data_IF_679968722160
#
_entry.id   IF_679968722160
#
_cell.length_a   1.000
_cell.length_b   1.000
_cell.length_c   1.000
_cell.angle_alpha   90.00
_cell.angle_beta   90.00
_cell.angle_gamma   90.00
#
_symmetry.space_group_name_H-M   'P 1'
#
loop_
_entity.id
_entity.type
_entity.pdbx_description
1 polymer ?
#
# COMPACT_ATOMS: atom_id res chain seq x y z
N UNK A 1 -33.55 -22.49 -19.89
CA UNK A 1 -34.67 -21.85 -18.67
C UNK A 1 -33.79 -21.09 -17.20
N UNK A 2 -34.08 -19.66 -17.98
CA UNK A 2 -32.85 -18.48 -16.94
C UNK A 2 -32.96 -18.75 -15.12
N UNK A 3 -31.85 -19.29 -14.39
CA UNK A 3 -32.57 -19.28 -13.12
C UNK A 3 -32.40 -18.04 -12.62
N UNK A 4 -33.17 -17.80 -11.49
CA UNK A 4 -32.89 -16.50 -10.61
C UNK A 4 -31.46 -16.48 -9.85
N UNK A 5 -31.34 -15.65 -9.51
CA UNK A 5 -29.61 -14.78 -8.63
C UNK A 5 -29.68 -15.92 -7.10
N UNK A 6 -28.82 -16.33 -6.95
CA UNK A 6 -28.42 -17.18 -5.69
C UNK A 6 -27.80 -16.21 -4.80
N UNK A 7 -28.09 -14.99 -4.33
CA UNK A 7 -27.23 -14.17 -3.98
C UNK A 7 -26.95 -13.94 -2.25
N UNK A 8 -25.72 -13.86 -1.77
CA UNK A 8 -25.28 -13.46 -0.54
C UNK A 8 -24.63 -12.00 -0.30
N UNK A 9 -24.66 -11.56 0.82
CA UNK A 9 -23.59 -10.00 0.96
C UNK A 9 -22.56 -10.58 1.87
N UNK A 10 -20.92 -9.61 1.31
CA UNK A 10 -20.45 -9.91 1.92
C UNK A 10 -20.03 -8.50 2.83
N UNK A 11 -19.47 -8.08 3.96
CA UNK A 11 -19.52 -7.07 4.86
C UNK A 11 -18.02 -7.31 5.14
N UNK A 12 -16.88 -6.36 4.99
CA UNK A 12 -15.90 -6.09 5.25
C UNK A 12 -15.29 -4.93 6.10
N UNK A 13 -14.91 -4.55 7.44
CA UNK A 13 -14.59 -3.32 7.38
C UNK A 13 -13.16 -3.42 7.81
N UNK A 14 -12.17 -3.34 7.18
CA UNK A 14 -11.11 -3.46 7.28
C UNK A 14 -10.07 -3.29 8.59
N UNK A 15 -10.59 -2.17 9.40
CA UNK A 15 -10.35 -1.45 10.29
C UNK A 15 -10.47 -2.19 11.53
N UNK A 16 -11.43 -2.61 11.58
CA UNK A 16 -11.84 -3.69 12.71
C UNK A 16 -11.69 -5.09 12.66
N UNK A 17 -11.92 -5.59 11.49
CA UNK A 17 -11.64 -7.25 10.86
C UNK A 17 -10.59 -7.60 10.06
N UNK A 18 -9.62 -8.11 10.27
CA UNK A 18 -9.36 -8.43 8.52
C UNK A 18 -9.93 -10.17 8.44
N UNK A 19 -11.17 -10.46 8.99
CA UNK A 19 -12.11 -11.43 8.21
C UNK A 19 -13.24 -10.69 7.68
N UNK A 20 -13.78 -11.61 6.74
CA UNK A 20 -15.25 -10.87 5.92
C UNK A 20 -16.36 -11.73 6.67
N UNK A 21 -17.28 -10.99 6.84
CA UNK A 21 -18.72 -11.31 7.10
C UNK A 21 -19.46 -11.86 6.18
N UNK A 22 -20.08 -13.06 6.25
CA UNK A 22 -20.96 -13.53 4.86
C UNK A 22 -21.97 -13.34 5.23
N UNK A 23 -23.31 -13.48 4.55
CA UNK A 23 -24.70 -13.92 4.71
C UNK A 23 -24.84 -14.82 4.20
N UNK A 24 -25.83 -15.78 4.88
CA UNK A 24 -26.12 -17.11 3.94
C UNK A 24 -26.62 -16.86 2.20
N UNK A 25 -26.51 -17.79 1.53
CA UNK A 25 -26.96 -17.49 -0.12
C UNK A 25 -28.34 -17.85 0.04
N UNK A 26 -29.52 -16.66 -0.31
CA UNK A 26 -31.11 -16.88 -0.50
C UNK A 26 -30.74 -17.48 -2.07
N UNK A 27 -31.28 -18.66 -2.29
CA UNK A 27 -30.95 -19.14 -3.89
C UNK A 27 -32.64 -18.25 -4.41
N UNK A 28 -32.13 -18.47 -5.66
CA UNK A 28 -33.39 -17.74 -6.56
C UNK A 28 -34.27 -16.73 -6.44
N UNK A 29 -33.67 -15.94 -5.43
CA UNK A 29 -34.87 -14.82 -5.41
C UNK A 29 -33.39 -13.33 -5.81
N UNK A 30 -35.10 -12.55 -6.20
CA UNK A 30 -33.93 -10.99 -6.76
C UNK A 30 -34.51 -9.91 -5.79
N UNK A 31 -35.14 -10.35 -4.21
CA UNK A 31 -35.88 -9.91 -3.67
C UNK A 31 -35.06 -10.66 -2.47
N UNK A 32 -33.28 -10.98 -1.86
CA UNK A 32 -33.14 -11.75 -0.88
C UNK A 32 -33.52 -10.69 0.27
N UNK A 33 -33.88 -11.68 1.47
CA UNK A 33 -33.97 -10.80 3.07
C UNK A 33 -33.08 -12.14 3.95
N UNK A 34 -31.79 -11.56 4.27
CA UNK A 34 -31.27 -12.65 4.99
C UNK A 34 -31.40 -11.99 6.40
N UNK A 35 -31.83 -10.92 6.76
CA UNK A 35 -32.33 -10.58 8.06
C UNK A 35 -30.98 -11.46 9.34
N UNK A 36 -30.22 -11.29 9.10
CA UNK A 36 -28.51 -11.32 9.92
C UNK A 36 -28.56 -10.12 10.52
N UNK A 37 -27.21 -10.27 11.54
CA UNK A 37 -26.88 -9.44 12.32
C UNK A 37 -25.24 -9.72 12.46
N UNK A 38 -24.42 -8.45 12.42
CA UNK A 38 -23.52 -8.73 12.15
C UNK A 38 -22.62 -7.73 12.90
N UNK A 39 -21.21 -7.83 13.58
CA UNK A 39 -20.94 -7.15 15.46
C UNK A 39 -19.69 -7.01 14.82
N UNK A 40 -18.99 -5.65 14.68
CA UNK A 40 -17.95 -5.09 14.38
C UNK A 40 -17.64 -4.07 15.37
N UNK A 41 -15.84 -4.09 16.22
CA UNK A 41 -15.85 -3.40 17.39
C UNK A 41 -14.84 -1.96 16.26
N UNK A 42 -15.26 -0.54 16.51
CA UNK A 42 -14.98 0.25 15.66
C UNK A 42 -14.26 1.08 16.64
N UNK A 43 -12.97 1.35 15.97
CA UNK A 43 -12.26 2.87 16.26
C UNK A 43 -12.53 4.25 15.90
N UNK A 44 -13.44 5.07 16.80
CA UNK A 44 -13.70 6.61 16.44
C UNK A 44 -12.80 7.21 15.86
N UNK A 45 -11.39 7.19 16.11
CA UNK A 45 -10.20 8.20 16.03
C UNK A 45 -9.79 7.97 14.58
N UNK A 46 -10.17 6.92 14.05
CA UNK A 46 -9.74 6.37 12.65
C UNK A 46 -10.96 6.56 11.60
N UNK A 47 -10.98 7.02 10.08
CA UNK A 47 -11.74 6.62 9.01
C UNK A 47 -12.12 5.32 8.61
N UNK A 48 -13.58 4.66 9.08
CA UNK A 48 -14.05 3.58 9.27
C UNK A 48 -15.22 2.99 8.14
N UNK A 49 -14.64 2.78 6.80
CA UNK A 49 -15.14 2.62 5.92
C UNK A 49 -15.82 1.22 5.84
N UNK A 50 -17.14 0.92 5.77
CA UNK A 50 -17.73 -0.68 5.61
C UNK A 50 -17.99 -1.12 4.06
N UNK A 51 -17.28 -2.14 3.77
CA UNK A 51 -17.58 -2.54 2.39
C UNK A 51 -18.78 -3.59 2.36
N UNK A 52 -19.57 -2.97 2.08
CA UNK A 52 -20.90 -4.12 1.81
C UNK A 52 -20.91 -4.34 -0.12
N UNK A 53 -20.65 -5.83 -0.25
CA UNK A 53 -20.56 -6.55 -1.73
C UNK A 53 -21.30 -7.41 -1.67
N UNK A 54 -22.34 -7.23 -3.04
CA UNK A 54 -23.26 -8.45 -3.04
C UNK A 54 -22.80 -9.13 -4.21
N UNK A 55 -23.01 -10.85 -3.76
CA UNK A 55 -22.79 -11.43 -5.18
C UNK A 55 -23.98 -12.48 -5.35
N UNK A 56 -23.54 -12.76 -6.47
CA UNK A 56 -24.48 -14.00 -6.81
C UNK A 56 -23.31 -15.29 -7.10
N UNK A 57 -24.15 -16.35 -6.09
CA UNK A 57 -23.12 -17.79 -6.18
C UNK A 57 -23.83 -18.71 -6.98
N UNK A 58 -22.72 -18.76 -7.62
CA UNK A 58 -22.33 -19.60 -9.14
C UNK A 58 -21.96 -21.14 -8.87
N UNK A 59 -22.50 -22.27 -8.59
CA UNK A 59 -22.42 -23.82 -7.85
C UNK A 59 -20.81 -24.47 -9.34
N UNK A 60 -20.99 -23.56 -10.48
CA UNK A 60 -19.75 -24.10 -11.43
C UNK A 60 -18.70 -23.07 -11.97
N UNK A 61 -19.07 -22.10 -11.10
CA UNK A 61 -18.04 -20.76 -12.21
C UNK A 61 -17.40 -19.98 -10.66
N UNK A 62 -16.65 -19.05 -10.65
CA UNK A 62 -16.72 -17.94 -9.84
C UNK A 62 -17.76 -17.19 -9.84
N UNK A 63 -17.97 -16.73 -8.28
CA UNK A 63 -19.17 -15.89 -7.72
C UNK A 63 -19.45 -14.72 -8.85
N UNK A 64 -20.22 -13.82 -9.38
CA UNK A 64 -20.42 -13.13 -9.70
C UNK A 64 -20.80 -12.20 -8.80
N UNK A 65 -19.74 -10.88 -9.26
CA UNK A 65 -19.95 -9.57 -8.09
C UNK A 65 -20.95 -8.74 -8.53
N UNK A 66 -22.36 -8.77 -7.88
CA UNK A 66 -23.27 -8.03 -8.67
C UNK A 66 -23.15 -6.37 -8.22
N UNK A 67 -22.63 -6.04 -7.10
CA UNK A 67 -22.26 -4.58 -6.56
C UNK A 67 -21.41 -5.02 -5.72
N UNK A 68 -21.21 -3.07 -5.46
CA UNK A 68 -20.51 -2.56 -4.23
C UNK A 68 -20.81 -1.45 -3.39
N UNK A 69 -21.05 -1.50 -2.42
CA UNK A 69 -21.25 0.02 -1.55
C UNK A 69 -20.27 -0.04 -0.54
N UNK A 70 -19.40 1.10 -0.79
CA UNK A 70 -18.99 1.65 0.34
C UNK A 70 -19.38 2.95 1.25
N UNK A 71 -19.87 2.26 2.69
CA UNK A 71 -20.26 3.22 3.94
C UNK A 71 -19.16 3.82 4.76
N UNK A 72 -19.48 4.76 4.83
CA UNK A 72 -18.55 5.60 5.77
C UNK A 72 -19.21 5.76 7.34
N UNK A 73 -18.85 4.61 7.88
CA UNK A 73 -19.58 4.69 9.18
C UNK A 73 -19.77 5.81 10.21
N UNK A 74 -18.61 7.04 10.45
CA UNK A 74 -19.29 8.47 10.75
C UNK A 74 -20.22 8.94 10.61
N UNK A 75 -21.27 8.39 9.37
CA UNK A 75 -22.53 8.97 9.49
C UNK A 75 -23.62 8.35 9.92
N UNK A 76 -23.62 7.66 10.85
CA UNK A 76 -23.98 7.03 12.04
C UNK A 76 -23.75 7.98 13.57
N UNK A 77 -25.14 7.88 13.90
CA UNK A 77 -25.47 8.58 15.41
C UNK A 77 -24.87 7.77 16.62
N UNK A 78 -23.75 7.84 17.51
CA UNK A 78 -23.88 7.08 18.60
C UNK A 78 -24.61 6.49 18.99
N UNK A 79 -25.67 5.63 20.00
CA UNK A 79 -26.32 5.54 20.48
C UNK A 79 -27.82 5.20 19.82
N UNK A 80 -28.03 5.47 18.74
CA UNK A 80 -29.00 5.41 17.55
C UNK A 80 -28.72 4.30 16.26
N UNK A 81 -30.16 3.63 16.64
CA UNK A 81 -30.25 2.77 15.54
C UNK A 81 -30.65 3.51 14.37
N UNK A 82 -29.63 3.05 13.09
CA UNK A 82 -30.60 3.54 12.01
C UNK A 82 -30.78 2.39 11.17
N UNK A 83 -31.89 2.57 10.00
CA UNK A 83 -32.01 2.05 8.94
C UNK A 83 -31.54 3.06 7.61
N UNK A 84 -30.55 2.18 6.93
CA UNK A 84 -30.06 3.36 5.68
C UNK A 84 -30.61 2.17 4.59
N UNK A 85 -31.26 2.76 3.38
CA UNK A 85 -31.67 2.25 2.14
C UNK A 85 -30.18 2.31 0.71
N UNK A 86 -29.95 1.69 0.49
CA UNK A 86 -28.90 1.59 -0.49
C UNK A 86 -29.22 1.19 -1.71
N UNK A 87 -28.62 2.18 -3.14
CA UNK A 87 -28.87 1.91 -4.62
C UNK A 87 -27.57 1.41 -5.12
N UNK A 88 -27.52 0.44 -5.80
CA UNK A 88 -26.77 -0.47 -6.46
C UNK A 88 -26.90 -0.26 -7.84
N UNK A 89 -25.77 1.01 -8.35
CA UNK A 89 -25.92 1.10 -9.55
C UNK A 89 -25.16 -0.22 -10.68
N UNK A 90 -25.79 -0.25 -11.52
CA UNK A 90 -24.71 -1.38 -12.65
C UNK A 90 -23.70 -1.23 -13.37
N UNK A 91 -23.41 0.08 -13.30
CA UNK A 91 -22.35 0.95 -14.03
C UNK A 91 -21.14 -0.04 -14.17
N UNK A 92 -20.56 -0.85 -13.17
CA UNK A 92 -19.39 -1.76 -12.68
C UNK A 92 -19.71 -2.86 -13.40
N UNK A 93 -20.38 -3.38 -14.28
CA UNK A 93 -19.86 -4.80 -15.18
C UNK A 93 -19.02 -4.39 -16.17
N UNK A 94 -18.33 -4.92 -16.31
CA UNK A 94 -17.04 -5.08 -16.80
C UNK A 94 -17.57 -4.96 -18.71
N UNK A 95 -17.53 -4.54 -19.58
CA UNK A 95 -17.64 -4.23 -20.50
C UNK A 95 -17.16 -5.95 -21.18
N UNK A 96 -18.16 -7.09 -21.12
CA UNK A 96 -17.50 -7.91 -21.89
C UNK A 96 -17.44 -7.73 -23.32
N UNK A 97 -16.28 -8.03 -23.77
CA UNK A 97 -15.62 -8.27 -25.04
C UNK A 97 -16.64 -8.07 -26.47
N UNK A 98 -17.43 -6.85 -26.58
CA UNK A 98 -17.90 -6.90 -28.09
C UNK A 98 -17.09 -5.81 -29.15
N UNK A 99 -16.68 -6.58 -30.10
CA UNK A 99 -16.34 -5.59 -30.61
C UNK A 99 -17.06 -4.34 -31.71
N UNK A 100 -15.98 -3.13 -31.02
CA UNK A 100 -16.16 -1.28 -31.76
C UNK A 100 -15.45 -1.38 -32.49
N UNK A 101 -16.46 -1.49 -33.78
CA UNK A 101 -15.60 -0.61 -34.90
C UNK A 101 -14.59 0.57 -34.76
N UNK A 102 -13.70 0.87 -35.04
CA UNK A 102 -12.99 1.85 -34.96
C UNK A 102 -13.76 3.23 -35.95
N UNK A 103 -14.56 4.35 -35.42
CA UNK A 103 -13.99 5.42 -35.61
C UNK A 103 -15.41 6.23 -34.55
N UNK A 104 -14.97 7.04 -33.72
CA UNK A 104 -15.37 8.33 -33.36
C UNK A 104 -14.77 9.23 -31.87
N UNK A 105 -13.71 10.44 -31.84
CA UNK A 105 -13.12 11.21 -31.04
C UNK A 105 -14.29 11.54 -30.23
N UNK A 106 -13.50 12.22 -28.82
CA UNK A 106 -13.76 13.42 -27.92
C UNK A 106 -14.33 14.13 -28.41
N UNK A 107 -15.75 14.56 -27.83
CA UNK A 107 -16.52 15.72 -27.77
C UNK A 107 -18.10 16.35 -26.80
N UNK A 108 -18.52 16.56 -25.98
CA UNK A 108 -19.90 16.65 -25.61
C UNK A 108 -20.77 15.79 -25.41
N UNK A 109 -21.74 15.71 -24.32
CA UNK A 109 -22.44 15.79 -23.93
C UNK A 109 -23.04 15.60 -22.24
N UNK A 110 -23.16 16.40 -21.48
CA UNK A 110 -24.30 16.91 -20.62
C UNK A 110 -25.26 17.01 -21.41
N UNK A 111 -26.22 16.55 -20.31
CA UNK A 111 -27.86 16.29 -21.02
C UNK A 111 -27.75 15.17 -21.95
N UNK A 112 -28.48 14.14 -21.53
CA UNK A 112 -29.84 13.31 -21.52
C UNK A 112 -30.35 12.53 -20.67
N UNK A 113 -31.57 13.83 -19.83
CA UNK A 113 -32.74 12.85 -19.07
C UNK A 113 -33.25 12.12 -20.62
N UNK A 114 -34.46 11.23 -20.04
CA UNK A 114 -34.74 10.58 -20.74
C UNK A 114 -34.47 9.51 -21.98
N UNK A 115 -34.73 8.37 -21.97
CA UNK A 115 -34.96 7.22 -22.55
C UNK A 115 -34.44 6.11 -22.50
N UNK A 116 -35.94 5.33 -22.24
CA UNK A 116 -36.18 3.67 -21.81
C UNK A 116 -35.28 3.09 -23.13
N UNK A 117 -34.63 1.73 -22.74
CA UNK A 117 -34.19 1.14 -23.54
C UNK A 117 -33.48 0.09 -22.47
N UNK A 118 -34.14 -1.21 -23.03
CA UNK A 118 -34.14 -2.64 -21.93
C UNK A 118 -32.78 -2.86 -21.98
N UNK A 119 -31.77 -2.65 -20.74
CA UNK A 119 -31.09 -3.91 -20.20
C UNK A 119 -31.64 -4.68 -19.27
N UNK A 120 -31.78 -5.89 -19.45
CA UNK A 120 -32.02 -7.08 -18.65
C UNK A 120 -31.13 -6.90 -17.03
N UNK A 121 -31.00 -5.89 -16.31
CA UNK A 121 -30.13 -6.61 -14.96
C UNK A 121 -30.96 -6.72 -14.19
N UNK A 122 -31.16 -7.59 -13.70
CA UNK A 122 -31.98 -7.93 -12.45
C UNK A 122 -30.95 -8.32 -10.95
N UNK A 123 -31.05 -7.19 -10.84
CA UNK A 123 -29.96 -6.73 -9.47
C UNK A 123 -30.86 -6.06 -8.49
N UNK A 124 -30.65 -6.38 -7.25
CA UNK A 124 -31.10 -5.75 -6.21
C UNK A 124 -31.52 -4.19 -6.55
N UNK A 125 -32.33 -3.42 -6.49
CA UNK A 125 -32.30 -2.13 -6.43
C UNK A 125 -32.26 -1.33 -5.41
N UNK A 126 -32.70 -2.01 -3.98
CA UNK A 126 -32.68 -1.62 -2.79
C UNK A 126 -32.40 -2.67 -1.79
N UNK A 127 -31.38 -2.43 -0.52
CA UNK A 127 -31.31 -3.12 0.05
C UNK A 127 -30.84 -2.30 1.66
N UNK A 128 -31.71 -2.95 2.58
CA UNK A 128 -32.15 -2.48 4.37
C UNK A 128 -30.88 -2.58 5.15
N UNK A 129 -30.04 -2.10 5.27
CA UNK A 129 -29.30 -2.47 6.63
C UNK A 129 -29.54 -1.84 7.92
N UNK A 130 -30.01 -2.29 9.02
CA UNK A 130 -30.01 -1.57 10.63
C UNK A 130 -28.39 -1.62 11.18
N UNK A 131 -28.09 -0.43 11.39
CA UNK A 131 -27.02 -0.20 11.98
C UNK A 131 -27.14 0.56 13.41
N UNK A 132 -26.01 -0.32 14.59
CA UNK A 132 -26.44 0.28 16.03
C UNK A 132 -24.91 0.77 15.71
N UNK A 133 -24.16 1.71 16.45
CA UNK A 133 -23.24 2.19 16.60
C UNK A 133 -23.67 2.54 18.20
N UNK A 134 -22.67 2.01 18.89
CA UNK A 134 -22.76 1.69 20.56
C UNK A 134 -21.59 2.91 20.75
N UNK A 135 -22.08 3.78 22.05
CA UNK A 135 -20.63 4.60 22.31
C UNK A 135 -19.57 3.91 23.28
N UNK A 136 -18.96 3.54 23.01
CA UNK A 136 -17.30 2.95 23.85
C UNK A 136 -16.72 4.40 24.61
N UNK A 137 -16.72 4.05 25.59
CA UNK A 137 -15.67 5.83 26.19
C UNK A 137 -14.31 5.79 25.96
N UNK A 138 -13.67 6.52 24.99
CA UNK A 138 -12.45 5.93 24.52
C UNK A 138 -11.39 7.29 24.59
N UNK A 139 -10.41 7.56 24.89
CA UNK A 139 -9.53 9.05 25.05
C UNK A 139 -9.40 9.37 23.75
N UNK A 140 -9.61 10.80 23.97
CA UNK A 140 -9.04 11.58 22.82
C UNK A 140 -7.87 11.44 22.13
N UNK A 141 -8.39 11.33 20.79
CA UNK A 141 -6.74 11.12 20.34
C UNK A 141 -6.74 12.31 18.78
N UNK A 142 -5.44 12.87 18.41
CA UNK A 142 -5.22 13.99 16.73
C UNK A 142 -5.49 12.99 15.98
N UNK A 143 -5.94 13.67 14.80
CA UNK A 143 -5.72 12.92 13.50
C UNK A 143 -5.08 11.85 12.66
N UNK A 144 -3.95 11.88 13.39
CA UNK A 144 -2.49 11.41 12.47
C UNK A 144 -1.82 10.62 13.37
N UNK A 145 -2.88 9.50 13.69
CA UNK A 145 -1.80 8.45 14.75
C UNK A 145 -2.09 7.13 13.70
N UNK A 146 -0.91 6.58 13.36
CA UNK A 146 -0.65 5.55 13.43
C UNK A 146 -1.72 4.21 13.88
N UNK A 147 -2.04 3.30 13.37
CA UNK A 147 -3.05 2.53 13.77
C UNK A 147 -2.49 1.47 15.09
N UNK A 148 -2.84 1.14 16.11
CA UNK A 148 -2.27 0.67 17.34
C UNK A 148 -1.64 -0.95 17.41
N UNK A 149 -0.43 -0.80 16.63
CA UNK A 149 0.44 -1.93 16.13
C UNK A 149 1.57 -2.73 16.92
N UNK A 150 1.34 -3.84 16.74
CA UNK A 150 1.91 -4.78 17.77
C UNK A 150 2.60 -6.03 17.44
N UNK A 151 3.66 -6.23 17.78
CA UNK A 151 4.81 -7.10 17.26
C UNK A 151 3.79 -8.78 17.83
N UNK A 152 3.69 -9.93 17.23
CA UNK A 152 3.08 -10.74 17.89
C UNK A 152 3.66 -11.74 17.26
N UNK A 153 4.65 -12.12 18.40
CA UNK A 153 5.94 -13.39 18.96
C UNK A 153 5.23 -14.30 18.87
N UNK A 154 5.70 -15.18 17.85
CA UNK A 154 5.10 -16.67 17.85
C UNK A 154 6.12 -17.62 17.93
N UNK A 155 6.29 -18.57 19.15
CA UNK A 155 7.72 -20.04 19.44
C UNK A 155 7.09 -21.01 18.78
N UNK A 156 7.85 -21.56 17.63
CA UNK A 156 7.40 -22.73 16.78
C UNK A 156 8.43 -23.92 17.48
N UNK A 157 8.77 -23.78 18.54
CA UNK A 157 9.98 -24.92 18.86
C UNK A 157 9.62 -26.00 19.03
N UNK A 158 8.44 -26.10 19.98
CA UNK A 158 7.45 -27.84 20.34
C UNK A 158 6.91 -28.05 18.71
N UNK A 159 6.24 -27.40 18.04
CA UNK A 159 6.28 -27.63 16.28
C UNK A 159 7.06 -28.22 15.40
N UNK A 160 8.50 -28.06 15.85
CA UNK A 160 9.44 -28.40 15.11
C UNK A 160 10.11 -29.79 15.91
N UNK A 161 10.29 -29.80 17.15
CA UNK A 161 10.31 -31.44 17.78
C UNK A 161 9.21 -31.95 17.68
N UNK A 162 8.35 -31.99 17.48
CA UNK A 162 7.47 -32.97 17.18
C UNK A 162 7.03 -34.11 15.98
N UNK A 163 8.17 -33.35 15.16
CA UNK A 163 8.07 -33.95 13.76
C UNK A 163 9.05 -35.38 13.78
N UNK A 164 8.29 -36.69 12.57
CA UNK A 164 8.75 -37.01 11.34
C UNK A 164 8.20 -37.22 10.68
N UNK A 165 8.73 -36.75 9.65
CA UNK A 165 8.23 -36.41 7.88
C UNK A 165 8.18 -34.81 7.08
N UNK A 166 8.52 -34.90 6.30
CA UNK A 166 8.89 -34.08 5.01
C UNK A 166 8.68 -32.87 4.56
N UNK A 167 7.21 -32.64 5.26
CA UNK A 167 6.70 -31.28 4.75
C UNK A 167 6.74 -30.02 5.26
N UNK A 168 6.65 -28.94 4.50
CA UNK A 168 6.38 -27.21 5.08
C UNK A 168 5.10 -27.24 5.42
N UNK A 169 5.55 -26.37 7.35
CA UNK A 169 4.07 -26.38 7.67
C UNK A 169 3.88 -24.58 7.43
N UNK A 170 2.39 -24.33 6.97
CA UNK A 170 2.61 -22.65 6.93
C UNK A 170 1.68 -22.45 8.00
N UNK A 171 2.17 -21.51 8.53
CA UNK A 171 1.03 -20.53 9.37
C UNK A 171 1.33 -18.85 9.11
N UNK A 172 -0.20 -19.06 9.16
CA UNK A 172 -0.88 -17.71 8.38
C UNK A 172 -1.91 -16.89 9.36
N UNK A 173 -1.45 -15.95 9.33
CA UNK A 173 -2.11 -14.50 10.33
C UNK A 173 -2.87 -13.74 9.53
N UNK A 174 -4.14 -13.82 9.17
CA UNK A 174 -5.15 -12.80 8.16
C UNK A 174 -4.37 -11.62 8.90
N UNK A 175 -4.50 -9.88 8.01
CA UNK A 175 -4.50 -8.97 8.26
C UNK A 175 -3.38 -8.52 8.84
N UNK A 176 -2.31 -9.23 9.39
CA UNK A 176 -0.94 -8.87 9.33
C UNK A 176 -0.12 -8.97 8.01
N UNK A 177 0.95 -7.50 8.59
CA UNK A 177 1.92 -7.12 7.07
C UNK A 177 2.29 -7.95 6.28
N UNK A 178 2.88 -9.38 6.79
CA UNK A 178 3.00 -10.50 6.12
C UNK A 178 2.29 -11.55 6.67
N UNK A 179 1.56 -12.27 5.65
CA UNK A 179 0.22 -12.67 6.67
C UNK A 179 0.88 -14.87 6.92
N UNK A 180 1.73 -15.46 5.92
CA UNK A 180 2.50 -16.33 6.21
C UNK A 180 3.24 -16.62 6.33
N UNK A 181 4.11 -17.59 6.93
CA UNK A 181 5.69 -17.99 7.00
C UNK A 181 5.28 -19.34 6.76
N UNK A 182 6.24 -19.68 5.89
CA UNK A 182 6.32 -21.17 5.70
C UNK A 182 7.58 -21.72 6.49
N UNK A 183 7.39 -22.46 7.29
CA UNK A 183 8.27 -23.19 8.07
C UNK A 183 8.88 -24.89 7.75
N UNK A 184 9.89 -25.08 7.43
CA UNK A 184 10.69 -26.33 6.99
C UNK A 184 11.47 -26.21 7.98
N UNK A 185 12.07 -28.18 7.59
CA UNK A 185 12.85 -28.54 8.54
C UNK A 185 13.97 -27.72 9.30
N UNK A 186 14.60 -27.58 10.04
CA UNK A 186 15.67 -27.11 10.22
C UNK A 186 17.33 -27.94 9.71
N UNK A 187 18.22 -26.97 8.73
CA UNK A 187 18.86 -27.69 8.50
C UNK A 187 20.04 -28.72 9.93
N UNK A 188 20.69 -30.20 9.69
CA UNK A 188 21.06 -30.48 10.48
C UNK A 188 22.04 -29.79 11.50
N UNK A 189 22.00 -29.60 12.88
CA UNK A 189 22.74 -28.43 13.04
C UNK A 189 22.94 -27.16 14.27
N UNK A 190 21.29 -26.33 13.54
CA UNK A 190 20.77 -24.94 14.24
C UNK A 190 19.82 -25.30 15.67
N UNK A 191 20.62 -25.42 16.52
CA UNK A 191 20.02 -25.01 17.74
C UNK A 191 18.97 -23.74 17.90
N UNK A 192 18.47 -22.74 17.04
CA UNK A 192 17.81 -21.85 16.93
C UNK A 192 16.59 -22.10 17.62
N UNK A 193 15.96 -21.35 18.64
CA UNK A 193 14.42 -20.69 18.86
C UNK A 193 13.77 -20.53 17.57
N UNK A 194 13.11 -20.97 16.76
CA UNK A 194 12.53 -20.02 15.61
C UNK A 194 11.42 -19.01 16.09
N UNK A 195 11.70 -17.92 16.50
CA UNK A 195 10.62 -17.24 16.91
C UNK A 195 9.91 -16.45 15.97
N UNK A 196 8.76 -16.68 14.90
CA UNK A 196 8.34 -15.66 14.14
C UNK A 196 7.69 -14.85 14.59
N UNK A 197 8.15 -13.59 13.73
CA UNK A 197 7.84 -12.26 13.78
C UNK A 197 6.33 -11.57 13.25
N UNK A 198 5.03 -11.59 13.65
CA UNK A 198 3.79 -10.92 12.91
C UNK A 198 3.97 -9.41 13.26
N UNK A 199 3.48 -8.58 12.20
CA UNK A 199 3.21 -6.85 12.07
C UNK A 199 1.43 -6.97 11.99
N UNK A 200 0.93 -6.71 13.45
CA UNK A 200 -0.52 -6.40 13.19
C UNK A 200 -1.10 -5.42 13.56
N UNK A 201 -2.28 -4.53 13.11
CA UNK A 201 -2.93 -3.94 14.24
C UNK A 201 -3.65 -4.52 15.28
N UNK A 202 -3.52 -4.38 16.47
CA UNK A 202 -3.95 -5.36 17.53
C UNK A 202 -4.88 -5.50 17.94
N UNK A 203 -5.79 -4.16 17.51
CA UNK A 203 -7.43 -4.30 17.44
C UNK A 203 -8.31 -4.67 16.53
N UNK A 204 -7.66 -5.46 15.36
CA UNK A 204 -8.19 -6.46 14.51
C UNK A 204 -8.69 -7.53 15.39
N UNK A 205 -10.08 -7.97 14.82
CA UNK A 205 -10.06 -9.48 14.79
C UNK A 205 -9.85 -9.88 13.55
N UNK A 206 -9.24 -11.02 13.95
CA UNK A 206 -7.82 -12.25 13.40
C UNK A 206 -8.17 -13.27 13.14
N UNK A 207 -7.73 -14.24 12.27
CA UNK A 207 -7.03 -15.73 12.15
C UNK A 207 -6.25 -16.32 12.29
N UNK A 208 -5.66 -17.22 13.40
CA UNK A 208 -4.56 -17.77 12.72
C UNK A 208 -4.77 -19.28 12.35
N UNK A 209 -4.02 -19.43 11.20
CA UNK A 209 -4.48 -20.82 10.56
C UNK A 209 -3.21 -22.00 10.59
N UNK A 210 -3.35 -22.75 10.55
CA UNK A 210 -1.93 -23.41 10.46
C UNK A 210 -2.29 -24.69 9.16
N UNK A 211 -1.50 -24.99 8.39
CA UNK A 211 -1.76 -25.74 7.36
C UNK A 211 -0.25 -26.62 6.39
N UNK A 212 0.08 -27.91 5.97
CA UNK A 212 0.67 -28.25 5.27
C UNK A 212 0.52 -27.57 3.47
N UNK A 213 1.62 -27.51 3.38
CA UNK A 213 1.79 -27.08 2.03
C UNK A 213 1.02 -28.46 0.93
N UNK A 214 1.06 -29.56 0.96
CA UNK A 214 0.38 -30.31 0.58
C UNK A 214 -1.13 -29.81 0.42
N UNK A 215 -2.00 -29.29 1.50
CA UNK A 215 -3.22 -28.82 1.61
C UNK A 215 -3.84 -27.80 0.60
N UNK A 216 -2.79 -26.77 0.61
CA UNK A 216 -3.05 -25.43 -0.47
C UNK A 216 -2.92 -26.34 -1.81
N UNK A 217 -2.61 -26.91 -2.01
CA UNK A 217 -2.86 -27.43 -3.46
C UNK A 217 -3.77 -28.02 -3.76
N UNK A 218 -4.49 -28.62 -3.01
CA UNK A 218 -5.33 -29.34 -3.25
C UNK A 218 -7.09 -28.52 -2.97
N UNK A 219 -6.96 -27.02 -2.20
CA UNK A 219 -7.42 -26.28 -1.90
C UNK A 219 -7.70 -25.52 -3.41
N UNK A 220 -6.91 -25.71 -4.14
CA UNK A 220 -6.50 -24.83 -5.60
C UNK A 220 -6.80 -26.01 -6.93
N UNK A 221 -7.51 -27.23 -6.50
CA UNK A 221 -7.98 -28.63 -7.29
C UNK A 221 -8.82 -29.10 -6.89
N UNK A 222 -9.67 -27.87 -7.04
CA UNK A 222 -11.44 -28.94 -6.94
C UNK A 222 -12.18 -28.30 -8.62
N UNK A 223 -11.33 -28.98 -9.54
CA UNK A 223 -11.87 -29.57 -10.77
C UNK A 223 -12.14 -31.13 -11.07
N UNK A 224 -12.86 -31.36 -11.22
CA UNK A 224 -13.42 -32.70 -11.89
C UNK A 224 -13.26 -34.16 -10.33
N UNK A 225 -14.43 -34.59 -10.19
CA UNK A 225 -14.70 -35.93 -10.12
C UNK A 225 -15.81 -35.96 -10.23
N UNK A 226 -16.51 -36.89 -11.12
CA UNK A 226 -17.68 -37.41 -12.03
C UNK A 226 -17.67 -38.72 -10.46
N UNK A 227 -19.22 -38.36 -9.82
CA UNK A 227 -20.00 -39.87 -9.79
C UNK A 227 -19.19 -41.01 -8.64
N UNK A 228 -19.71 -41.10 -7.06
CA UNK A 228 -19.20 -41.87 -6.57
C UNK A 228 -20.07 -41.43 -5.33
N UNK A 229 -20.58 -42.35 -4.52
CA UNK A 229 -21.60 -42.10 -3.29
C UNK A 229 -20.90 -41.23 -2.12
N UNK A 230 -22.05 -40.67 -1.53
CA UNK A 230 -21.86 -39.82 -0.23
C UNK A 230 -21.65 -40.83 0.99
N UNK A 231 -20.82 -41.03 1.60
CA UNK A 231 -20.34 -41.05 3.08
C UNK A 231 -20.72 -40.06 4.01
N UNK A 232 -20.69 -40.37 4.43
CA UNK A 232 -21.66 -39.61 6.31
C UNK A 232 -20.48 -38.26 6.61
N UNK A 233 -20.99 -37.41 6.86
CA UNK A 233 -20.59 -36.14 6.90
C UNK A 233 -19.24 -35.86 8.12
N UNK A 234 -17.98 -36.01 8.01
CA UNK A 234 -17.15 -36.18 8.94
C UNK A 234 -17.19 -34.42 9.19
N UNK A 235 -17.91 -33.88 10.69
CA UNK A 235 -17.30 -32.93 10.95
C UNK A 235 -16.02 -32.38 11.28
N UNK A 236 -15.76 -31.63 9.48
CA UNK A 236 -13.81 -31.19 10.15
C UNK A 236 -13.92 -30.10 10.97
N UNK A 237 -12.62 -30.15 11.81
CA UNK A 237 -12.91 -29.20 13.18
C UNK A 237 -12.26 -28.01 12.30
N UNK A 238 -12.37 -26.83 12.62
CA UNK A 238 -11.70 -25.45 12.34
C UNK A 238 -10.51 -25.35 11.71
N UNK A 239 -9.74 -25.24 10.56
CA UNK A 239 -8.10 -25.51 10.34
C UNK A 239 -8.08 -23.61 10.73
N UNK A 240 -9.11 -22.92 10.86
CA UNK A 240 -8.46 -21.65 11.58
C UNK A 240 -8.78 -21.20 13.28
N UNK A 241 -8.57 -20.54 13.44
CA UNK A 241 -8.51 -20.02 15.24
C UNK A 241 -8.83 -18.63 15.09
N UNK A 242 -9.84 -18.19 15.49
CA UNK A 242 -10.22 -16.78 15.77
C UNK A 242 -9.63 -16.38 16.80
N UNK A 243 -8.90 -15.16 16.48
CA UNK A 243 -8.49 -14.40 17.83
C UNK A 243 -9.11 -13.07 17.50
N UNK A 244 -9.61 -12.42 19.18
CA UNK A 244 -10.12 -11.43 19.74
C UNK A 244 -9.21 -10.23 19.62
N UNK A 245 -9.24 -9.26 19.54
CA UNK A 245 -8.15 -7.99 19.44
C UNK A 245 -7.14 -8.37 21.03
N UNK A 246 -6.21 -8.36 20.16
CA UNK A 246 -4.90 -8.72 21.14
C UNK A 246 -4.46 -7.67 22.17
N UNK A 247 -5.06 -8.11 23.80
CA UNK A 247 -4.41 -7.29 24.42
C UNK A 247 -2.92 -6.67 24.73
N UNK A 248 -3.14 -5.46 25.25
CA UNK A 248 -1.71 -5.18 25.45
C UNK A 248 -0.56 -6.36 26.04
N UNK A 249 0.62 -6.25 25.85
CA UNK A 249 1.98 -7.23 26.61
C UNK A 249 1.11 -8.41 27.47
N UNK A 250 0.69 -9.25 26.43
CA UNK A 250 0.12 -10.50 26.70
C UNK A 250 0.60 -11.44 25.98
N UNK A 251 0.36 -12.92 26.95
CA UNK A 251 1.00 -14.21 26.31
C UNK A 251 -0.07 -14.70 26.29
N UNK A 252 -0.37 -15.99 25.45
CA UNK A 252 -1.77 -16.81 25.05
C UNK A 252 -0.80 -18.10 24.62
N UNK A 253 -1.05 -19.06 25.10
CA UNK A 253 -0.94 -20.26 24.38
C UNK A 253 -2.59 -21.06 23.62
N UNK A 254 -1.92 -21.27 22.34
CA UNK A 254 -3.08 -21.46 21.53
C UNK A 254 -2.68 -23.33 21.03
N UNK A 255 -3.49 -24.08 21.38
CA UNK A 255 -3.58 -25.74 20.86
C UNK A 255 -4.60 -25.21 19.21
N UNK A 256 -3.82 -25.49 17.94
CA UNK A 256 -3.83 -25.73 16.74
C UNK A 256 -3.97 -27.11 16.26
N UNK A 257 -4.85 -27.50 15.33
CA UNK A 257 -5.53 -28.81 14.83
C UNK A 257 -4.25 -28.87 13.81
N UNK A 258 -3.76 -29.72 13.10
CA UNK A 258 -2.64 -29.86 12.26
C UNK A 258 -2.60 -31.42 11.96
N UNK A 259 -3.99 -31.86 10.67
CA UNK A 259 -4.22 -33.53 10.71
C UNK A 259 -5.24 -34.08 11.80
N UNK A 260 -4.33 -35.03 12.00
CA UNK A 260 -4.93 -35.78 13.72
C UNK A 260 -4.12 -35.63 14.93
N UNK A 261 -2.95 -34.32 14.82
CA UNK A 261 -2.94 -34.06 16.26
C UNK A 261 -3.45 -32.33 16.70
N UNK A 262 -2.91 -32.16 18.01
CA UNK A 262 -3.17 -30.70 18.09
C UNK A 262 -1.60 -30.13 18.61
N UNK A 263 -1.23 -29.01 18.53
CA UNK A 263 0.00 -28.43 18.58
C UNK A 263 -0.04 -27.35 19.18
N UNK A 264 0.41 -27.07 20.61
CA UNK A 264 0.41 -26.15 21.21
C UNK A 264 1.39 -24.90 21.08
N UNK A 265 0.78 -23.61 19.92
CA UNK A 265 1.88 -22.39 20.00
C UNK A 265 1.98 -21.32 21.10
N UNK A 266 2.95 -20.38 21.50
CA UNK A 266 2.99 -19.89 22.30
C UNK A 266 3.22 -18.45 21.56
N UNK A 267 1.65 -17.81 22.26
CA UNK A 267 1.81 -16.40 21.60
C UNK A 267 2.48 -15.04 22.47
N UNK A 268 3.18 -14.68 21.93
CA UNK A 268 4.04 -13.08 22.86
C UNK A 268 3.72 -11.75 22.41
N UNK A 269 2.40 -11.00 22.66
CA UNK A 269 2.05 -9.72 22.04
C UNK A 269 3.27 -8.63 22.53
N UNK A 270 3.87 -7.35 22.22
CA UNK A 270 4.82 -6.69 22.31
C UNK A 270 4.25 -5.67 21.42
N UNK A 271 4.31 -4.88 22.80
CA UNK A 271 3.94 -3.23 22.17
C UNK A 271 5.25 -2.41 21.15
N UNK A 272 5.27 -1.89 20.38
CA UNK A 272 6.06 -0.89 20.14
C UNK A 272 5.57 0.95 20.72
N UNK A 273 6.31 1.52 21.11
CA UNK A 273 6.19 2.63 21.18
C UNK A 273 5.93 3.47 20.16
N UNK A 274 5.20 4.54 20.16
CA UNK A 274 5.05 5.53 18.97
C UNK A 274 5.92 6.25 19.09
N UNK A 275 6.76 6.42 19.86
CA UNK A 275 8.21 6.81 19.57
C UNK A 275 9.29 6.30 18.59
N UNK A 276 9.29 5.35 18.33
CA UNK A 276 10.03 4.33 17.61
C UNK A 276 9.58 4.58 16.02
N UNK A 277 8.66 5.42 15.98
CA UNK A 277 8.10 5.48 13.95
C UNK A 277 9.35 5.70 12.92
N UNK A 278 9.93 5.36 12.04
CA UNK A 278 10.88 5.35 11.23
C UNK A 278 9.64 7.04 10.15
N UNK A 279 9.02 6.71 10.20
CA UNK A 279 8.10 7.28 8.71
C UNK A 279 7.65 8.83 10.63
N UNK A 280 8.08 10.23 9.90
CA UNK A 280 7.71 11.28 10.40
C UNK A 280 6.02 11.89 10.17
N UNK A 281 5.24 11.86 11.68
CA UNK A 281 3.78 12.25 11.34
C UNK A 281 3.48 14.12 11.73
N UNK A 282 3.67 14.77 10.91
CA UNK A 282 3.93 15.82 11.49
C UNK A 282 3.52 17.03 9.55
N UNK A 283 2.93 17.79 9.86
CA UNK A 283 3.14 18.67 8.96
C UNK A 283 3.20 19.65 8.98
N UNK A 284 4.75 20.51 9.75
CA UNK A 284 5.70 20.95 9.55
C UNK A 284 6.35 20.82 9.03
N UNK A 285 7.81 21.53 8.91
CA UNK A 285 9.57 21.32 8.39
C UNK A 285 9.88 20.35 9.66
N UNK A 286 10.53 19.51 9.20
CA UNK A 286 11.77 18.43 10.03
C UNK A 286 12.50 19.47 10.60
N UNK A 287 13.10 19.29 11.92
CA UNK A 287 14.13 20.32 12.73
C UNK A 287 15.28 20.50 12.03
N UNK A 288 15.75 19.54 11.19
CA UNK A 288 17.24 19.68 10.13
C UNK A 288 16.83 20.72 9.23
N UNK A 289 15.93 21.25 8.81
CA UNK A 289 15.35 22.16 7.67
C UNK A 289 15.41 23.65 8.43
N UNK A 290 14.36 23.58 10.06
CA UNK A 290 14.53 24.42 10.48
C UNK A 290 16.02 25.20 11.32
N UNK A 291 16.58 24.44 10.98
CA UNK A 291 18.10 24.27 11.80
C UNK A 291 18.84 25.11 10.28
N UNK A 292 18.93 24.16 9.45
CA UNK A 292 19.10 25.01 7.97
C UNK A 292 18.68 26.47 7.70
N UNK A 293 17.76 26.58 7.90
CA UNK A 293 16.98 27.60 7.53
C UNK A 293 17.51 28.74 8.54
N UNK A 294 17.81 28.70 10.12
CA UNK A 294 18.35 29.67 10.27
C UNK A 294 20.32 30.10 10.72
N UNK A 295 20.63 29.35 9.75
CA UNK A 295 21.86 29.31 9.63
C UNK A 295 21.76 30.07 7.77
N UNK A 296 21.20 29.45 6.82
CA UNK A 296 21.10 29.90 5.55
C UNK A 296 19.99 31.63 5.71
N UNK A 297 19.45 31.92 6.25
CA UNK A 297 18.89 33.30 6.60
C UNK A 297 20.08 34.47 7.36
N UNK A 298 21.42 33.68 7.59
CA UNK A 298 22.17 34.84 7.77
C UNK A 298 23.01 34.88 6.58
N UNK A 299 23.58 34.07 5.91
CA UNK A 299 24.24 33.96 4.49
C UNK A 299 22.90 34.56 3.65
N UNK A 300 21.70 34.75 3.54
CA UNK A 300 20.93 35.73 2.80
C UNK A 300 21.30 36.76 3.10
N UNK A 301 20.82 37.40 3.90
CA UNK A 301 20.95 38.64 4.85
C UNK A 301 22.16 39.29 3.92
N UNK A 302 23.27 38.81 4.67
CA UNK A 302 24.56 38.83 3.69
C UNK A 302 24.72 39.34 2.35
N UNK A 303 24.23 38.00 1.70
CA UNK A 303 23.74 38.37 0.18
C UNK A 303 22.79 39.84 -0.34
N UNK A 304 22.02 40.06 0.52
CA UNK A 304 21.07 41.05 -0.17
C UNK A 304 21.28 42.31 -0.01
N UNK A 305 22.43 42.29 0.88
CA UNK A 305 23.09 43.57 1.26
C UNK A 305 23.96 44.21 0.18
N UNK A 306 24.69 42.94 -0.78
CA UNK A 306 25.54 43.35 -2.05
C UNK A 306 24.31 43.57 -2.98
N UNK A 307 23.63 42.61 -3.36
CA UNK A 307 22.72 42.48 -4.43
C UNK A 307 21.90 43.61 -4.76
N UNK A 308 21.03 44.31 -3.37
CA UNK A 308 20.54 45.40 -3.57
C UNK A 308 21.17 46.76 -3.18
N UNK A 309 21.99 46.50 -3.15
CA UNK A 309 23.57 47.62 -2.44
C UNK A 309 22.83 48.58 -1.15
N UNK A 310 22.47 47.79 -0.21
CA UNK A 310 22.00 48.37 1.19
C UNK A 310 23.00 48.76 2.01
N UNK A 311 22.82 49.86 2.71
CA UNK A 311 23.80 50.18 3.54
C UNK A 311 24.54 49.71 4.66
N UNK A 312 23.61 48.69 5.10
CA UNK A 312 23.87 47.44 6.36
C UNK A 312 22.99 46.35 6.02
N UNK A 313 23.75 45.37 6.37
CA UNK A 313 22.56 43.66 5.93
C UNK A 313 21.56 43.93 6.61
N UNK A 314 20.78 43.45 6.02
CA UNK A 314 19.21 43.54 7.15
C UNK A 314 19.26 42.54 8.08
N UNK A 315 17.93 42.44 8.77
CA UNK A 315 17.90 41.65 10.19
C UNK A 315 17.62 40.04 10.08
N UNK A 316 18.75 38.83 10.01
CA UNK A 316 18.62 37.89 9.05
C UNK A 316 16.72 37.22 9.59
N UNK A 317 16.39 37.52 10.77
CA UNK A 317 14.51 37.41 10.85
C UNK A 317 13.55 38.29 9.83
N UNK A 318 14.04 39.11 9.59
CA UNK A 318 13.26 39.70 8.75
C UNK A 318 13.40 39.09 6.78
N UNK A 319 14.54 38.31 6.30
CA UNK A 319 14.72 38.32 5.27
C UNK A 319 13.81 37.31 4.38
N UNK A 320 13.67 37.46 3.12
CA UNK A 320 12.63 36.97 2.08
C UNK A 320 13.03 35.51 1.84
N UNK A 321 12.52 34.48 2.08
CA UNK A 321 12.85 33.34 1.59
C UNK A 321 12.52 33.33 0.47
N UNK A 322 13.47 33.07 -0.93
CA UNK A 322 13.65 33.16 -2.00
C UNK A 322 13.64 31.64 -2.57
N UNK A 323 12.72 31.06 -3.50
CA UNK A 323 12.93 30.07 -4.16
C UNK A 323 13.11 29.77 -5.58
N UNK A 324 13.95 29.19 -6.37
CA UNK A 324 14.76 28.59 -7.39
C UNK A 324 13.63 27.44 -8.10
N UNK A 325 12.43 27.72 -9.02
CA UNK A 325 11.78 26.19 -9.69
C UNK A 325 12.17 26.12 -10.97
N UNK A 326 12.60 25.01 -10.91
CA UNK A 326 13.06 24.10 -12.13
C UNK A 326 11.80 23.39 -12.53
N UNK A 327 11.46 23.61 -14.01
CA UNK A 327 10.53 22.81 -14.33
C UNK A 327 11.00 21.41 -15.01
N UNK A 328 10.46 20.34 -15.15
CA UNK A 328 10.80 19.18 -16.05
C UNK A 328 10.76 19.67 -17.38
N UNK A 329 11.28 18.75 -18.35
CA UNK A 329 11.63 18.33 -19.55
C UNK A 329 12.93 17.79 -20.45
N UNK A 330 13.04 16.61 -19.68
CA UNK A 330 14.12 15.79 -19.82
C UNK A 330 15.55 16.83 -19.91
N UNK A 331 16.64 16.34 -21.46
CA UNK A 331 17.88 17.19 -20.65
C UNK A 331 17.79 18.54 -21.43
N UNK A 332 16.52 19.01 -21.96
CA UNK A 332 15.81 20.48 -22.42
C UNK A 332 16.29 21.14 -20.64
N UNK A 333 15.42 20.77 -19.89
CA UNK A 333 15.21 21.05 -18.50
C UNK A 333 16.33 21.16 -17.61
N UNK A 334 17.34 19.90 -17.84
CA UNK A 334 18.67 19.82 -17.35
C UNK A 334 19.24 21.23 -17.56
N UNK A 335 19.88 21.40 -19.14
CA UNK A 335 20.57 22.44 -19.38
C UNK A 335 20.25 23.65 -19.42
N UNK A 336 18.77 23.94 -19.30
CA UNK A 336 17.93 25.37 -18.74
C UNK A 336 18.47 25.57 -17.35
N UNK A 337 18.20 24.41 -16.45
CA UNK A 337 18.69 24.65 -15.05
C UNK A 337 19.75 25.08 -14.64
N UNK A 338 21.21 24.40 -15.93
CA UNK A 338 22.36 24.95 -15.44
C UNK A 338 22.65 26.23 -16.24
N UNK A 339 21.78 26.31 -17.04
CA UNK A 339 22.03 27.78 -17.74
C UNK A 339 21.41 28.99 -16.55
N UNK A 340 20.50 28.48 -15.95
CA UNK A 340 19.31 29.22 -14.86
C UNK A 340 20.42 29.98 -13.97
N UNK A 341 20.97 28.46 -13.05
CA UNK A 341 21.74 28.69 -12.17
C UNK A 341 22.98 29.35 -12.56
N UNK A 342 23.77 29.48 -13.22
CA UNK A 342 24.82 30.11 -13.45
C UNK A 342 24.62 31.66 -14.14
N UNK A 343 23.48 31.56 -14.60
CA UNK A 343 23.15 33.13 -14.32
C UNK A 343 23.11 33.96 -13.30
N UNK A 344 22.38 32.96 -12.54
CA UNK A 344 21.87 33.52 -11.33
C UNK A 344 23.32 33.92 -10.49
N UNK A 345 24.56 32.94 -10.85
CA UNK A 345 26.11 33.14 -9.95
C UNK A 345 26.34 34.27 -10.13
N UNK A 346 26.49 34.34 -11.70
CA UNK A 346 27.07 35.77 -12.29
C UNK A 346 26.39 37.02 -11.68
N UNK A 347 24.90 37.14 -11.96
CA UNK A 347 24.26 38.42 -11.56
C UNK A 347 24.65 38.37 -9.38
N UNK A 348 25.19 37.02 -9.19
CA UNK A 348 25.19 37.45 -7.16
C UNK A 348 23.94 36.95 -6.18
N UNK A 349 22.96 36.68 -7.43
CA UNK A 349 21.69 36.65 -6.82
C UNK A 349 21.71 35.15 -6.19
N UNK A 350 21.84 34.33 -6.54
CA UNK A 350 22.08 32.56 -5.80
C UNK A 350 22.57 32.74 -4.55
N UNK A 351 23.32 33.46 -3.62
CA UNK A 351 23.51 33.04 -2.54
C UNK A 351 22.31 34.09 -2.16
N UNK A 352 21.44 34.46 -2.40
CA UNK A 352 19.78 35.07 -1.59
C UNK A 352 18.88 33.75 -1.74
N UNK A 353 19.19 32.66 -2.66
CA UNK A 353 18.16 31.72 -2.85
C UNK A 353 18.20 30.69 -1.28
N UNK A 354 16.89 30.49 -0.65
CA UNK A 354 16.95 29.59 0.45
C UNK A 354 16.30 28.27 -0.13
N UNK A 355 15.88 27.83 -1.62
CA UNK A 355 15.37 26.66 -1.64
C UNK A 355 15.61 26.70 -3.17
N UNK A 356 16.06 25.69 -3.93
CA UNK A 356 16.14 24.86 -4.93
C UNK A 356 14.92 23.85 -5.23
N UNK A 357 14.22 23.84 -5.91
CA UNK A 357 12.90 22.82 -6.47
C UNK A 357 13.07 22.31 -7.51
N UNK A 358 13.16 21.15 -7.93
CA UNK A 358 13.17 20.72 -9.58
C UNK A 358 12.18 19.31 -9.47
N UNK A 359 11.92 19.21 -10.86
CA UNK A 359 11.21 17.73 -11.21
C UNK A 359 11.39 17.20 -12.89
N UNK A 360 12.03 16.10 -12.62
CA UNK A 360 11.87 15.44 -13.87
C UNK A 360 13.23 15.84 -14.21
N UNK A 361 13.79 16.30 -15.75
CA UNK A 361 14.96 16.53 -16.16
C UNK A 361 15.75 17.50 -15.15
N UNK A 362 14.82 18.84 -14.84
CA UNK A 362 15.45 19.69 -13.55
C UNK A 362 16.43 18.93 -12.06
N UNK A 363 16.08 17.70 -11.94
CA UNK A 363 16.36 16.56 -10.54
C UNK A 363 17.82 16.49 -11.19
N UNK A 364 17.82 16.31 -12.35
CA UNK A 364 19.68 15.66 -13.07
C UNK A 364 20.31 16.55 -12.88
N UNK A 365 20.18 18.05 -13.04
CA UNK A 365 20.77 18.94 -13.15
C UNK A 365 21.59 19.34 -11.56
N UNK A 366 20.22 19.32 -10.39
CA UNK A 366 20.55 19.23 -8.93
C UNK A 366 20.87 18.63 -8.26
N UNK A 367 20.70 16.95 -9.03
CA UNK A 367 21.22 15.53 -8.37
C UNK A 367 23.53 15.66 -8.32
N UNK A 368 23.21 16.19 -9.39
CA UNK A 368 24.98 16.36 -10.55
C UNK A 368 25.48 17.53 -9.35
N UNK A 369 25.03 18.96 -9.49
CA UNK A 369 25.69 19.81 -8.52
C UNK A 369 25.51 19.68 -7.24
N UNK A 370 24.90 19.33 -6.42
CA UNK A 370 24.75 18.95 -5.04
C UNK A 370 25.90 17.61 -4.56
N UNK A 371 26.39 17.00 -5.26
CA UNK A 371 27.43 16.36 -5.23
C UNK A 371 28.89 17.12 -4.38
N UNK A 372 29.27 18.47 -5.15
CA UNK A 372 30.15 18.67 -4.38
C UNK A 372 29.54 19.84 -2.93
N UNK A 373 29.34 19.74 -2.03
CA UNK A 373 29.12 20.36 -1.39
C UNK A 373 29.23 22.10 -0.81
N UNK A 374 30.34 22.38 -1.92
CA UNK A 374 30.43 23.81 -2.54
C UNK A 374 30.18 24.38 -3.60
N UNK A 375 29.76 23.68 -4.38
CA UNK A 375 29.09 23.93 -5.59
C UNK A 375 28.52 25.53 -6.19
N UNK A 376 27.68 25.55 -5.00
CA UNK A 376 27.27 27.30 -5.42
C UNK A 376 28.40 28.32 -4.98
N UNK A 377 29.39 28.03 -4.63
CA UNK A 377 31.10 28.78 -4.05
C UNK A 377 31.94 28.81 -5.06
N UNK A 378 32.04 27.39 -5.81
CA UNK A 378 32.79 27.35 -6.40
C UNK A 378 32.01 27.50 -8.33
N UNK A 379 32.90 27.29 -9.28
CA UNK A 379 32.32 28.19 -10.79
C UNK A 379 31.49 26.63 -11.23
N UNK A 380 30.85 26.69 -11.55
CA UNK A 380 29.54 25.94 -11.65
C UNK A 380 29.93 25.47 -13.38
N UNK A 381 30.74 26.24 -14.02
CA UNK A 381 31.29 26.11 -15.26
C UNK A 381 32.36 24.30 -15.27
N UNK A 382 32.69 23.98 -14.03
CA UNK A 382 33.59 22.65 -14.15
C UNK A 382 32.79 21.40 -14.42
N UNK A 383 31.15 21.63 -13.18
CA UNK A 383 30.25 21.07 -13.53
C UNK A 383 29.00 20.53 -15.20
N UNK A 384 29.35 21.82 -15.84
CA UNK A 384 28.99 21.97 -16.83
C UNK A 384 29.41 21.47 -17.58
N UNK A 385 30.63 21.67 -17.61
CA UNK A 385 31.69 21.14 -18.67
C UNK A 385 32.05 19.66 -18.97
N UNK A 386 31.86 19.16 -17.35
CA UNK A 386 31.39 17.18 -17.22
C UNK A 386 30.43 17.07 -17.62
N UNK A 387 29.15 17.55 -18.03
CA UNK A 387 27.89 17.08 -18.07
C UNK A 387 28.05 17.44 -19.95
N UNK A 388 28.77 18.58 -19.90
CA UNK A 388 28.79 18.11 -21.52
C UNK A 388 29.58 17.52 -22.50
N UNK A 389 30.18 16.90 -21.93
CA UNK A 389 31.36 16.11 -22.62
C UNK A 389 30.42 14.61 -22.54
N UNK A 390 29.98 14.24 -21.49
CA UNK A 390 29.12 12.90 -21.31
C UNK A 390 27.61 13.32 -22.37
N UNK A 391 27.23 14.42 -22.10
CA UNK A 391 25.93 14.58 -23.11
C UNK A 391 25.81 14.49 -24.63
N UNK A 392 27.29 14.62 -25.16
CA UNK A 392 28.03 15.05 -26.32
C UNK A 392 27.41 14.05 -26.70
N UNK A 393 27.98 12.90 -25.91
CA UNK A 393 27.92 11.23 -26.56
C UNK A 393 26.71 10.56 -27.07
N UNK A 394 26.94 10.06 -28.00
CA UNK A 394 25.85 9.07 -28.44
C UNK A 394 24.90 8.85 -28.06
N UNK A 395 23.60 8.71 -27.68
CA UNK A 395 22.70 8.24 -27.03
C UNK A 395 22.22 6.58 -27.18
N UNK A 396 22.69 6.55 -28.50
CA UNK A 396 22.78 4.73 -29.26
C UNK A 396 23.70 3.52 -28.22
N UNK A 397 24.52 4.14 -27.47
CA UNK A 397 26.06 3.77 -26.59
C UNK A 397 24.96 3.11 -25.01
N UNK A 398 23.81 3.86 -24.78
CA UNK A 398 23.06 3.50 -23.79
C UNK A 398 22.44 2.05 -23.73
N UNK A 399 22.11 1.43 -25.40
CA UNK A 399 21.34 0.51 -25.57
C UNK A 399 22.40 -0.43 -26.38
N UNK A 400 23.52 -0.02 -26.35
CA UNK A 400 25.09 -1.35 -26.51
C UNK A 400 24.44 -2.96 -26.22
N UNK A 401 24.62 -3.98 -26.95
CA UNK A 401 24.55 -5.45 -26.09
C UNK A 401 25.41 -5.36 -24.70
N UNK A 402 26.42 -4.86 -24.90
CA UNK A 402 27.84 -4.81 -23.46
C UNK A 402 26.79 -3.81 -22.85
N UNK A 403 26.46 -2.79 -22.33
CA UNK A 403 25.62 -2.17 -21.71
C UNK A 403 24.36 -2.48 -21.18
N UNK A 404 23.33 -3.20 -22.07
CA UNK A 404 21.97 -3.57 -22.00
C UNK A 404 22.14 -5.12 -20.98
N UNK A 405 23.11 -5.78 -21.12
CA UNK A 405 23.71 -7.18 -20.24
C UNK A 405 24.28 -6.80 -18.63
N UNK A 406 24.66 -5.86 -18.48
CA UNK A 406 25.61 -4.73 -17.33
C UNK A 406 24.36 -4.82 -16.69
N UNK A 407 23.44 -3.91 -17.76
CA UNK A 407 21.98 -3.42 -16.86
C UNK A 407 21.54 -4.79 -16.31
N UNK A 408 20.92 -5.55 -16.91
CA UNK A 408 20.52 -7.05 -16.78
C UNK A 408 21.32 -7.53 -15.53
N UNK A 409 22.23 -7.81 -15.43
CA UNK A 409 23.16 -8.13 -14.19
C UNK A 409 22.97 -7.61 -12.68
N UNK A 410 23.08 -6.06 -12.67
CA UNK A 410 22.86 -5.47 -11.18
C UNK A 410 20.85 -5.32 -10.89
N UNK A 411 20.08 -5.58 -12.48
CA UNK A 411 18.56 -5.56 -12.03
C UNK A 411 18.15 -6.88 -11.35
N UNK A 412 19.07 -8.00 -11.78
CA UNK A 412 19.30 -9.26 -11.53
C UNK A 412 19.68 -9.30 -9.77
N UNK A 413 20.88 -8.76 -9.56
CA UNK A 413 21.17 -8.84 -7.93
C UNK A 413 20.45 -7.53 -6.95
N UNK A 414 19.49 -6.78 -7.45
CA UNK A 414 18.76 -5.75 -6.68
C UNK A 414 17.57 -7.22 -6.54
N UNK A 415 16.97 -7.48 -7.68
CA UNK A 415 16.10 -8.85 -7.51
C UNK A 415 16.55 -9.71 -6.58
N UNK A 416 17.77 -10.32 -6.08
CA UNK A 416 18.49 -11.27 -5.13
C UNK A 416 17.62 -10.89 -3.62
N UNK A 417 18.16 -9.37 -3.72
CA UNK A 417 18.32 -8.61 -2.83
C UNK A 417 16.98 -8.65 -2.08
N UNK A 418 15.75 -8.92 -3.12
CA UNK A 418 14.53 -8.69 -2.62
C UNK A 418 13.62 -7.49 -2.85
N UNK A 419 14.67 -6.99 -3.82
CA UNK A 419 13.70 -5.87 -4.09
C UNK A 419 12.93 -5.57 -5.25
N UNK A 420 11.95 -5.23 -5.92
CA UNK A 420 11.12 -5.38 -6.51
C UNK A 420 11.91 -4.35 -7.70
N UNK A 421 11.66 -5.15 -9.02
CA UNK A 421 12.60 -4.64 -10.04
C UNK A 421 11.80 -4.33 -11.38
N UNK A 422 12.20 -2.82 -11.80
CA UNK A 422 11.35 -2.26 -13.02
C UNK A 422 12.03 -1.93 -13.82
N UNK A 423 10.87 -1.56 -14.91
CA UNK A 423 11.95 -0.85 -16.08
C UNK A 423 12.34 0.71 -15.42
N UNK A 424 11.92 1.45 -14.41
CA UNK A 424 12.49 2.39 -13.46
C UNK A 424 13.94 1.86 -13.09
N UNK A 425 14.60 1.07 -12.54
CA UNK A 425 15.93 0.21 -12.15
C UNK A 425 16.56 0.37 -13.86
N UNK A 426 16.14 0.16 -14.74
CA UNK A 426 16.96 0.02 -16.18
C UNK A 426 17.61 1.23 -16.38
N UNK A 427 16.02 2.25 -16.15
CA UNK A 427 16.24 3.55 -16.85
C UNK A 427 17.18 4.58 -15.77
N UNK A 428 17.13 4.12 -14.24
CA UNK A 428 17.94 4.79 -13.80
C UNK A 428 19.10 4.54 -14.25
N UNK A 429 19.77 3.23 -14.24
CA UNK A 429 21.11 2.75 -14.47
C UNK A 429 21.50 3.58 -15.56
N UNK A 430 20.44 3.79 -16.75
CA UNK A 430 20.55 4.40 -18.17
C UNK A 430 21.13 6.09 -17.95
N UNK A 431 20.23 6.45 -17.24
CA UNK A 431 21.01 7.88 -17.14
C UNK A 431 22.28 8.04 -16.06
N UNK A 432 22.28 7.31 -15.57
CA UNK A 432 23.81 7.05 -14.54
C UNK A 432 24.87 6.93 -15.58
N UNK A 433 24.78 5.85 -16.59
CA UNK A 433 25.66 5.75 -17.58
C UNK A 433 25.45 7.22 -18.94
N UNK A 434 24.77 7.94 -18.94
CA UNK A 434 24.48 8.97 -19.95
C UNK A 434 24.95 9.82 -19.09
N UNK A 435 25.32 10.48 -17.72
CA UNK A 435 25.74 11.28 -17.41
C UNK A 435 27.10 11.15 -16.61
N UNK A 436 27.42 10.24 -16.38
CA UNK A 436 28.68 9.57 -15.70
C UNK A 436 29.80 8.45 -16.65
N UNK A 437 29.45 7.82 -17.42
CA UNK A 437 30.08 7.20 -18.53
C UNK A 437 30.53 6.12 -17.68
N UNK A 438 29.59 5.84 -16.13
CA UNK A 438 29.72 4.45 -15.56
C UNK A 438 28.40 3.95 -15.49
N UNK A 439 28.61 2.72 -14.93
CA UNK A 439 27.17 1.93 -14.67
C UNK A 439 28.36 0.33 -13.47
#
# INVERSE_FOLDING_TARGET
>A
MISLSDCYVLLNLPTASALSNRTKTIANSNNPEWNETFTFRVHSNIKNILEILMYDEDPLMRDDQCGTILFDISNLTPGKKETKCFIINDKVARPCQEHIPKDLLYSDLVKRQQGAHNCDSKCLHEGHLAVLHQPQVMRKSHSDRAGPFCELNVEVDKLLKQRQAMQSIVLKLKGAYKEDFVISNPEEGSEFLKTLKYYINRDLETELNLSTDTALNQANCVTEAVGGDVPDTIETEPTSFPLKPLPNKHQLTLSLPLGQSKIDLELKTQDRSDEALDVRLDFDIPPEEKNFLQKRRKAVSQALQKVLNLTSAPDPSTVPVVAVVCSGGGSRALTSTYGTLKGLQKIQVLESVSYITGVSGATWALSSIYEDPNWSRNDIDKSIESLKNELSKTILSLFSKEQLQLYREKMNEREKQGYLVSLIDMWGLALEYLFRGKV
#
